data_IF_068721919527
#
_entry.id   IF_068721919527
#
_cell.length_a   1.000
_cell.length_b   1.000
_cell.length_c   1.000
_cell.angle_alpha   90.00
_cell.angle_beta   90.00
_cell.angle_gamma   90.00
#
_symmetry.space_group_name_H-M   'P 1'
#
loop_
_entity.id
_entity.type
_entity.pdbx_description
1 polymer ?
#
# COMPACT_ATOMS: atom_id res chain seq x y z
N UNK A 1 -15.55 -0.11 29.96
CA UNK A 1 -14.86 0.69 29.47
C UNK A 1 -13.54 0.18 29.19
N UNK A 2 -12.77 -0.51 30.57
CA UNK A 2 -11.55 -0.55 30.42
C UNK A 2 -11.43 -2.20 29.71
N UNK A 3 -12.18 -3.04 29.58
CA UNK A 3 -12.07 -4.44 28.71
C UNK A 3 -12.46 -3.83 27.13
N UNK A 4 -13.01 -2.78 26.74
CA UNK A 4 -13.07 -2.22 25.19
C UNK A 4 -11.77 -2.10 25.11
N UNK A 5 -10.98 -1.13 25.74
CA UNK A 5 -9.84 -0.83 25.91
C UNK A 5 -8.87 -1.57 25.52
N UNK A 6 -9.01 -2.72 26.21
CA UNK A 6 -7.76 -3.82 26.10
C UNK A 6 -8.30 -4.55 24.88
N UNK A 7 -9.22 -4.86 24.55
CA UNK A 7 -9.34 -5.72 22.88
C UNK A 7 -8.89 -4.67 22.21
N UNK A 8 -8.88 -3.33 22.03
CA UNK A 8 -8.61 -2.84 21.18
C UNK A 8 -7.21 -2.58 21.23
N UNK A 9 -6.14 -2.44 22.41
CA UNK A 9 -4.86 -2.74 22.35
C UNK A 9 -4.45 -4.06 21.75
N UNK A 10 -5.11 -4.82 22.10
CA UNK A 10 -4.91 -6.28 22.11
C UNK A 10 -4.93 -6.24 19.82
N UNK A 11 -6.20 -6.20 19.75
CA UNK A 11 -6.21 -5.60 18.09
C UNK A 11 -5.15 -4.49 17.62
N UNK A 12 -4.16 -3.10 17.92
CA UNK A 12 -3.50 -2.78 17.79
C UNK A 12 -1.85 -3.89 17.88
N UNK A 13 -1.62 -5.06 18.81
CA UNK A 13 -0.86 -5.78 18.49
C UNK A 13 -0.85 -6.74 16.87
N UNK A 14 -2.28 -7.14 16.66
CA UNK A 14 -2.54 -7.91 15.56
C UNK A 14 -1.92 -7.06 14.24
N UNK A 15 -2.52 -5.87 14.11
CA UNK A 15 -1.99 -4.73 12.96
C UNK A 15 -0.80 -4.76 12.97
N UNK A 16 -0.27 -4.38 14.35
CA UNK A 16 1.48 -4.22 14.01
C UNK A 16 2.40 -5.28 13.40
N UNK A 17 1.53 -6.78 13.36
CA UNK A 17 1.88 -8.08 13.16
C UNK A 17 2.08 -8.31 11.57
N UNK A 18 0.84 -7.35 10.93
CA UNK A 18 0.94 -7.24 9.71
C UNK A 18 1.54 -6.42 8.98
N UNK A 19 1.68 -5.42 9.96
CA UNK A 19 2.49 -4.23 9.27
C UNK A 19 4.17 -5.02 8.71
N UNK A 20 5.26 -4.43 7.70
CA UNK A 20 6.52 -4.51 7.73
C UNK A 20 7.01 -4.49 8.60
N UNK A 21 8.13 -5.74 8.71
CA UNK A 21 9.03 -5.46 9.89
C UNK A 21 10.29 -4.88 9.05
N UNK A 22 10.72 -3.88 10.18
CA UNK A 22 11.83 -2.73 10.18
C UNK A 22 12.96 -4.05 9.98
N UNK A 23 13.14 -5.19 9.95
CA UNK A 23 13.95 -5.92 9.73
C UNK A 23 14.60 -5.63 7.83
N UNK A 24 13.42 -6.20 7.32
CA UNK A 24 12.90 -6.19 5.34
C UNK A 24 13.35 -4.89 5.20
N UNK A 25 12.24 -3.84 5.43
CA UNK A 25 12.38 -2.92 5.02
C UNK A 25 14.06 -2.15 4.95
N UNK A 26 14.86 -2.24 6.36
CA UNK A 26 16.50 -2.03 6.30
C UNK A 26 17.44 -2.62 5.21
N UNK A 27 17.09 -4.24 4.69
CA UNK A 27 17.59 -4.99 4.32
C UNK A 27 17.37 -4.59 2.80
N UNK A 28 15.91 -4.23 2.06
CA UNK A 28 15.42 -3.94 0.91
C UNK A 28 15.84 -2.19 0.54
N UNK A 29 15.64 -1.22 1.82
CA UNK A 29 15.94 0.21 1.72
C UNK A 29 16.70 0.86 2.75
N UNK A 30 18.18 0.61 2.73
CA UNK A 30 19.18 1.05 3.92
C UNK A 30 18.70 2.36 4.02
N UNK A 31 18.42 2.96 3.35
CA UNK A 31 18.56 4.84 3.41
C UNK A 31 16.96 5.10 3.32
N UNK A 32 15.88 4.58 4.12
CA UNK A 32 14.70 4.52 4.11
C UNK A 32 14.09 5.10 5.71
N UNK A 33 12.92 5.75 5.60
CA UNK A 33 12.41 5.56 7.20
C UNK A 33 10.72 5.96 6.73
N UNK A 34 10.01 5.21 7.52
CA UNK A 34 8.50 5.55 7.56
C UNK A 34 7.96 6.52 9.01
N UNK A 35 7.19 7.27 8.09
CA UNK A 35 6.64 8.39 9.42
C UNK A 35 5.13 7.95 9.80
N UNK A 36 4.91 7.43 10.72
CA UNK A 36 3.64 6.70 11.36
C UNK A 36 3.02 7.24 12.33
N UNK A 37 1.72 8.07 11.96
CA UNK A 37 0.92 8.36 13.60
C UNK A 37 -0.17 8.19 13.29
N UNK A 38 -0.86 7.24 13.69
CA UNK A 38 -2.45 6.78 13.75
C UNK A 38 -2.85 7.87 14.29
N UNK A 39 -4.09 8.60 13.89
CA UNK A 39 -5.02 8.99 14.60
C UNK A 39 -5.92 8.44 15.87
N UNK A 40 -5.84 6.85 16.30
CA UNK A 40 -6.31 6.64 17.12
C UNK A 40 -6.06 5.32 17.32
N UNK A 41 -5.89 4.42 18.34
CA UNK A 41 -4.66 3.15 18.61
C UNK A 41 -4.85 2.21 17.60
N UNK A 42 -6.01 1.87 16.46
CA UNK A 42 -5.40 1.02 15.42
C UNK A 42 -5.47 2.25 13.91
N UNK A 43 -5.09 2.03 12.99
CA UNK A 43 -5.49 2.66 11.51
C UNK A 43 -5.55 1.91 10.76
N UNK A 44 -6.39 2.81 9.75
CA UNK A 44 -6.67 2.37 8.25
C UNK A 44 -5.69 2.58 7.38
N UNK A 45 -4.27 3.77 7.25
CA UNK A 45 -3.91 3.63 7.15
C UNK A 45 -2.28 2.26 7.36
N UNK A 46 -1.67 2.10 6.74
CA UNK A 46 -0.86 1.13 6.40
C UNK A 46 0.27 1.03 5.56
N UNK A 47 1.55 0.65 5.38
CA UNK A 47 2.99 0.53 5.04
C UNK A 47 2.81 -1.19 5.20
N UNK A 48 2.98 -2.01 3.94
CA UNK A 48 3.23 -3.37 3.71
C UNK A 48 4.14 -4.00 2.42
N UNK A 49 5.03 -4.88 3.21
CA UNK A 49 5.89 -4.77 1.61
C UNK A 49 6.59 -6.81 2.00
N UNK A 50 6.91 -7.39 0.52
CA UNK A 50 7.12 -8.81 0.31
C UNK A 50 8.28 -8.39 -0.40
N UNK A 51 8.92 -9.57 -0.51
CA UNK A 51 10.20 -9.70 -1.48
C UNK A 51 9.43 -11.39 -2.33
N UNK A 52 9.29 -11.17 -3.61
CA UNK A 52 8.74 -12.69 -4.67
C UNK A 52 9.44 -11.99 -5.44
N UNK A 53 10.18 -13.39 -6.40
CA UNK A 53 11.13 -13.48 -6.79
C UNK A 53 11.29 -12.70 -7.60
N UNK A 54 12.79 -12.41 -6.42
CA UNK A 54 14.01 -11.14 -6.92
C UNK A 54 13.65 -9.63 -6.66
N UNK A 55 12.55 -9.34 -6.72
CA UNK A 55 11.90 -8.07 -6.59
C UNK A 55 11.26 -7.86 -5.04
N UNK A 56 11.09 -6.41 -4.80
CA UNK A 56 10.71 -5.95 -3.14
C UNK A 56 10.06 -5.51 -4.07
N UNK A 57 8.27 -5.50 -3.30
CA UNK A 57 7.04 -4.72 -3.33
C UNK A 57 6.72 -4.04 -1.97
N UNK A 58 6.63 -2.77 -1.77
CA UNK A 58 6.35 -1.65 -0.84
C UNK A 58 4.96 -1.40 -1.25
N UNK A 59 3.80 -0.89 -0.15
CA UNK A 59 2.99 -0.62 -0.33
C UNK A 59 2.38 0.30 0.75
N UNK A 60 2.20 1.77 0.11
CA UNK A 60 1.72 2.52 1.36
C UNK A 60 0.51 3.19 0.93
N UNK A 61 -0.35 2.78 1.87
CA UNK A 61 -1.65 2.78 1.52
C UNK A 61 -2.70 3.67 2.92
N UNK A 62 -3.42 4.55 2.47
CA UNK A 62 -4.76 4.72 3.51
C UNK A 62 -5.62 4.06 3.29
N UNK A 63 -6.37 3.38 3.70
CA UNK A 63 -7.65 2.56 3.76
C UNK A 63 -8.94 3.52 4.40
N UNK A 64 -10.55 3.07 3.58
CA UNK A 64 -11.43 3.51 4.36
C UNK A 64 -12.01 3.44 5.80
N UNK A 65 -11.97 4.50 5.92
CA UNK A 65 -12.50 4.68 7.61
C UNK A 65 -11.11 4.58 8.83
N UNK A 66 -10.94 5.15 9.56
CA UNK A 66 -10.66 5.05 10.67
C UNK A 66 -10.53 4.37 12.03
N UNK A 67 -9.97 4.20 12.82
CA UNK A 67 -10.00 3.33 14.55
C UNK A 67 -10.45 1.68 13.93
N UNK A 68 -11.29 1.11 14.56
CA UNK A 68 -11.89 -0.01 14.21
C UNK A 68 -12.26 -0.67 12.99
N UNK A 69 -13.04 -0.07 12.10
CA UNK A 69 -13.29 -0.15 10.83
C UNK A 69 -12.16 -0.24 9.66
N UNK A 70 -11.36 1.43 9.88
CA UNK A 70 -10.24 1.18 9.25
C UNK A 70 -9.12 0.11 8.90
N UNK A 71 -8.79 -0.44 10.48
CA UNK A 71 -8.29 -1.33 10.90
C UNK A 71 -8.75 -3.08 10.27
N UNK A 72 -9.64 -2.93 10.32
CA UNK A 72 -10.12 -3.95 9.41
C UNK A 72 -9.82 -3.95 7.82
N UNK A 73 -9.93 -2.82 7.44
CA UNK A 73 -9.81 -2.45 5.98
C UNK A 73 -8.57 -2.72 5.75
N UNK A 74 -7.48 -2.44 6.33
CA UNK A 74 -6.11 -2.70 6.42
C UNK A 74 -5.70 -3.96 6.24
N UNK A 75 -6.30 -4.97 7.38
CA UNK A 75 -6.23 -5.94 7.27
C UNK A 75 -6.55 -6.71 5.89
N UNK A 76 -7.80 -6.68 5.54
CA UNK A 76 -8.17 -7.35 4.27
C UNK A 76 -7.11 -6.68 3.15
N UNK A 77 -6.92 -5.24 3.03
CA UNK A 77 -6.00 -4.86 1.83
C UNK A 77 -5.10 -5.43 2.17
N UNK A 78 -4.01 -5.76 3.21
CA UNK A 78 -2.62 -6.45 3.16
C UNK A 78 -2.80 -8.04 2.54
N UNK A 79 -4.07 -8.62 2.86
CA UNK A 79 -4.37 -9.98 2.65
C UNK A 79 -4.67 -10.22 0.94
N UNK A 80 -4.91 -9.29 0.57
CA UNK A 80 -5.48 -9.29 -1.23
C UNK A 80 -3.98 -9.08 -1.62
N UNK A 81 -3.40 -8.33 -1.08
CA UNK A 81 -1.97 -7.56 -2.08
C UNK A 81 -1.20 -8.89 -1.68
N UNK A 82 -0.59 -9.99 -0.37
CA UNK A 82 -0.26 -10.68 0.16
C UNK A 82 -1.07 -11.66 -0.80
N UNK A 83 -2.34 -12.27 -0.62
CA UNK A 83 -2.92 -12.84 -2.13
C UNK A 83 -2.64 -13.28 -3.39
N UNK A 84 -2.17 -11.40 -4.05
CA UNK A 84 -2.02 -11.44 -5.80
C UNK A 84 -0.41 -12.05 -5.75
N UNK A 85 0.36 -11.06 -4.74
CA UNK A 85 1.92 -11.31 -5.13
C UNK A 85 2.18 -12.34 -4.50
N UNK A 86 2.22 -12.96 -3.48
CA UNK A 86 2.54 -14.34 -2.95
C UNK A 86 2.25 -15.38 -3.37
N UNK A 87 0.87 -15.82 -3.56
CA UNK A 87 -0.13 -16.80 -3.93
C UNK A 87 0.17 -16.96 -5.31
N UNK A 88 -0.63 -15.77 -5.93
CA UNK A 88 -1.06 -15.53 -7.17
C UNK A 88 -0.10 -15.40 -8.36
N UNK A 89 1.36 -15.00 -7.49
CA UNK A 89 2.64 -14.37 -8.42
C UNK A 89 2.02 -13.60 -9.44
N UNK A 90 1.09 -12.75 -9.23
CA UNK A 90 1.11 -11.75 -10.28
C UNK A 90 2.20 -10.28 -9.66
N UNK A 91 3.08 -10.35 -10.95
CA UNK A 91 4.34 -9.44 -10.76
C UNK A 91 3.92 -7.59 -11.15
N UNK A 92 3.11 -7.49 -12.08
CA UNK A 92 3.01 -5.84 -12.33
C UNK A 92 2.22 -5.20 -11.12
N UNK A 93 2.54 -4.04 -10.53
CA UNK A 93 1.72 -3.47 -9.84
C UNK A 93 0.51 -2.97 -10.11
N UNK A 94 -0.01 -2.55 -11.27
CA UNK A 94 -1.16 -2.62 -11.62
C UNK A 94 -2.47 -3.53 -11.88
N UNK A 95 -1.72 -4.81 -12.07
CA UNK A 95 -2.52 -5.70 -12.46
C UNK A 95 -2.89 -6.34 -10.33
N UNK A 96 -1.58 -6.05 -9.41
CA UNK A 96 -2.17 -6.39 -8.42
C UNK A 96 -2.88 -5.18 -7.85
N UNK A 97 -3.02 -4.38 -8.43
CA UNK A 97 -4.04 -3.43 -7.74
C UNK A 97 -5.48 -3.66 -8.20
N UNK A 98 -5.43 -3.95 -9.37
CA UNK A 98 -6.77 -4.80 -10.44
C UNK A 98 -7.59 -5.73 -9.44
N UNK A 99 -6.73 -6.44 -9.00
CA UNK A 99 -6.71 -7.88 -8.24
C UNK A 99 -7.67 -7.53 -6.77
N UNK A 100 -6.46 -6.50 -6.09
CA UNK A 100 -7.07 -5.90 -4.65
C UNK A 100 -9.13 -5.72 -5.13
N UNK A 101 -9.34 -4.62 -6.13
CA UNK A 101 -9.84 -4.06 -6.06
C UNK A 101 -11.03 -5.50 -6.38
N UNK A 102 -11.02 -6.51 -7.30
CA UNK A 102 -11.77 -7.26 -7.48
C UNK A 102 -12.62 -7.92 -6.55
N UNK A 103 -11.27 -8.26 -5.46
CA UNK A 103 -11.37 -9.03 -4.43
C UNK A 103 -11.88 -8.39 -3.24
N UNK A 104 -12.02 -6.90 -2.95
CA UNK A 104 -13.10 -6.12 -1.84
C UNK A 104 -14.13 -5.87 -2.62
N UNK A 105 -14.03 -5.46 -3.40
CA UNK A 105 -15.65 -5.22 -4.55
C UNK A 105 -16.46 -6.45 -3.99
N UNK A 106 -16.09 -7.65 -4.27
CA UNK A 106 -16.83 -8.92 -4.40
C UNK A 106 -16.75 -9.27 -2.60
N UNK A 107 -16.18 -8.91 -1.64
CA UNK A 107 -16.31 -9.38 -0.61
C UNK A 107 -16.90 -8.59 0.48
N UNK A 108 -16.64 -7.17 -0.11
CA UNK A 108 -17.68 -5.83 1.10
C UNK A 108 -18.73 -4.88 0.52
N UNK A 109 -18.54 -5.19 -1.14
CA UNK A 109 -19.15 -4.17 -1.66
C UNK A 109 -20.63 -4.61 -1.82
N UNK A 110 -21.17 -4.61 -0.86
CA UNK A 110 -22.57 -5.68 -1.07
C UNK A 110 -23.76 -4.42 -1.24
N UNK A 111 -23.89 -3.49 -0.18
CA UNK A 111 -24.76 -2.46 -0.08
C UNK A 111 -24.28 -1.29 -0.71
N UNK A 112 -23.48 -1.20 -1.90
CA UNK A 112 -23.26 0.47 -2.52
C UNK A 112 -21.92 0.97 -1.81
N UNK A 113 -21.51 0.35 -0.47
CA UNK A 113 -20.07 0.84 0.06
C UNK A 113 -19.63 0.94 -1.06
N UNK A 114 -19.06 2.40 -1.15
CA UNK A 114 -17.61 2.66 -1.40
C UNK A 114 -16.27 2.56 -0.94
N UNK A 115 -15.74 1.18 0.11
CA UNK A 115 -15.10 0.72 0.73
C UNK A 115 -13.94 0.79 -0.49
N UNK A 116 -12.59 0.71 0.52
CA UNK A 116 -11.26 0.87 -0.39
C UNK A 116 -10.08 1.14 0.15
N UNK A 117 -9.15 1.63 -1.08
CA UNK A 117 -7.50 1.99 -0.50
C UNK A 117 -7.57 3.21 -1.66
N UNK A 118 -6.75 4.31 -1.24
CA UNK A 118 -5.60 5.29 -1.87
C UNK A 118 -4.51 4.71 -1.65
N UNK A 119 -3.60 4.82 -2.75
CA UNK A 119 -2.11 4.14 -2.15
C UNK A 119 -0.86 4.32 -3.39
N UNK A 120 0.03 3.80 -3.11
CA UNK A 120 1.04 3.40 -4.18
C UNK A 120 1.35 2.03 -3.66
N UNK A 121 1.35 1.23 -4.50
CA UNK A 121 2.27 -0.14 -4.77
C UNK A 121 3.53 0.54 -5.48
N UNK A 122 4.65 -0.20 -5.16
CA UNK A 122 5.97 0.41 -5.77
C UNK A 122 6.96 -1.43 -5.68
N UNK A 123 7.22 -1.44 -6.99
CA UNK A 123 8.27 -2.87 -6.93
C UNK A 123 9.13 -2.23 -7.64
N UNK A 124 10.46 -2.31 -7.01
CA UNK A 124 11.91 -2.19 -6.85
C UNK A 124 12.63 -3.68 -7.85
N UNK A 125 13.25 -3.65 -8.76
CA UNK A 125 14.00 -4.49 -9.39
C UNK A 125 15.09 -4.71 -8.32
N UNK A 126 16.32 -5.60 -8.63
CA UNK A 126 17.47 -6.34 -7.96
C UNK A 126 18.46 -5.19 -8.10
N UNK A 127 18.14 -4.30 -9.49
CA UNK A 127 20.08 -3.49 -9.73
C UNK A 127 19.32 -1.79 -8.90
N UNK A 128 18.08 -2.18 -8.32
CA UNK A 128 17.58 -0.27 -7.90
C UNK A 128 17.58 0.80 -8.81
N UNK A 129 17.73 0.66 -9.95
CA UNK A 129 18.28 1.28 -10.87
C UNK A 129 16.41 1.81 -11.64
N UNK A 130 15.67 1.18 -11.37
CA UNK A 130 14.47 1.70 -11.90
C UNK A 130 13.43 0.65 -10.99
N UNK A 131 11.98 1.47 -10.75
CA UNK A 131 11.12 0.79 -10.29
C UNK A 131 9.91 1.06 -11.29
N UNK A 132 9.53 0.51 -11.14
CA UNK A 132 6.86 0.23 -11.30
C UNK A 132 6.49 0.44 -10.28
N UNK A 133 5.28 1.01 -10.32
CA UNK A 133 4.65 1.23 -9.17
C UNK A 133 3.26 1.86 -9.87
N UNK A 134 1.85 1.06 -9.01
CA UNK A 134 0.80 2.01 -9.25
C UNK A 134 0.43 2.71 -8.59
N UNK A 135 -0.70 3.62 -8.40
CA UNK A 135 -0.77 4.66 -7.85
C UNK A 135 -2.33 5.05 -7.79
N UNK A 136 -2.86 4.94 -6.41
CA UNK A 136 -4.57 5.71 -6.43
C UNK A 136 -4.69 6.66 -5.60
N UNK A 137 -5.00 7.90 -6.46
CA UNK A 137 -4.79 9.21 -6.13
C UNK A 137 -3.30 9.77 -5.58
N UNK A 138 -2.97 9.05 -5.15
CA UNK A 138 -1.81 9.03 -4.54
C UNK A 138 -0.47 9.52 -4.97
N UNK A 139 -0.07 10.58 -5.74
CA UNK A 139 0.94 10.67 -6.71
C UNK A 139 2.21 10.49 -5.93
N UNK A 140 3.53 9.51 -6.53
CA UNK A 140 4.31 9.60 -5.68
C UNK A 140 5.43 10.62 -6.32
N UNK A 141 6.41 11.61 -5.42
CA UNK A 141 7.00 12.51 -5.98
C UNK A 141 8.55 11.98 -5.72
N UNK A 142 9.64 12.96 -6.75
CA UNK A 142 11.17 12.76 -6.65
C UNK A 142 11.74 13.82 -5.94
N UNK A 143 12.16 14.25 -5.21
CA UNK A 143 13.71 15.21 -5.29
C UNK A 143 14.43 14.77 -5.55
N UNK A 144 15.54 15.54 -6.73
CA UNK A 144 16.23 15.54 -7.99
C UNK A 144 16.68 16.95 -8.11
N UNK A 145 18.43 16.67 -7.59
CA UNK A 145 18.74 18.21 -7.54
C UNK A 145 18.37 19.21 -7.08
N UNK A 146 17.46 19.21 -6.17
CA UNK A 146 16.49 19.89 -5.82
C UNK A 146 15.42 20.38 -6.04
N UNK A 147 15.00 19.78 -7.55
CA UNK A 147 13.88 19.62 -7.87
C UNK A 147 13.09 18.90 -7.46
N UNK A 148 11.79 19.37 -7.26
CA UNK A 148 10.48 18.08 -6.93
C UNK A 148 9.69 17.90 -8.42
N UNK A 149 9.62 16.87 -8.63
CA UNK A 149 9.11 15.74 -9.68
C UNK A 149 8.17 14.95 -8.97
N UNK A 150 6.78 15.34 -9.81
CA UNK A 150 5.53 14.46 -9.44
C UNK A 150 5.27 13.30 -10.19
N UNK A 151 4.94 12.28 -9.81
CA UNK A 151 4.78 11.18 -10.72
C UNK A 151 3.13 11.13 -10.97
N UNK A 152 2.61 10.25 -12.07
CA UNK A 152 1.17 10.00 -12.78
C UNK A 152 0.85 9.16 -11.49
N UNK A 153 -0.18 9.68 -11.11
CA UNK A 153 -1.20 8.52 -10.38
C UNK A 153 -2.79 8.30 -11.05
N UNK A 154 -3.39 6.94 -10.67
CA UNK A 154 -4.83 6.78 -11.46
C UNK A 154 -5.99 7.70 -10.27
N UNK A 155 -7.06 8.32 -11.22
CA UNK A 155 -7.72 9.26 -10.48
C UNK A 155 -8.88 8.31 -10.07
N UNK A 156 -8.92 6.95 -9.21
CA UNK A 156 -9.79 6.52 -8.66
C UNK A 156 -9.05 5.72 -7.31
N UNK A 157 -9.81 5.06 -6.34
CA UNK A 157 -9.55 4.45 -5.32
C UNK A 157 -9.46 2.87 -5.68
N UNK A 158 -8.24 1.96 -5.31
CA UNK A 158 -8.21 0.44 -5.12
C UNK A 158 -9.75 0.20 -4.64
N UNK A 159 -11.13 0.45 -4.82
CA UNK A 159 -11.92 -0.17 -4.57
C UNK A 159 -13.08 -0.08 -5.50
N UNK A 160 -14.64 -0.05 -5.25
CA UNK A 160 -15.81 0.37 -6.14
C UNK A 160 -15.57 1.89 -6.46
N UNK A 161 -15.67 1.89 -7.29
CA UNK A 161 -16.27 3.64 -7.84
C UNK A 161 -17.02 3.74 -9.26
N UNK A 162 -17.60 4.78 -9.61
CA UNK A 162 -18.47 4.76 -10.41
C UNK A 162 -17.92 4.42 -12.49
N UNK A 163 -16.53 4.62 -12.44
CA UNK A 163 -15.47 3.93 -13.53
C UNK A 163 -14.57 3.32 -13.04
N UNK A 164 -14.59 1.84 -13.58
CA UNK A 164 -13.34 1.53 -13.07
C UNK A 164 -12.36 0.67 -14.28
N UNK A 165 -12.08 1.88 -14.37
CA UNK A 165 -10.79 1.14 -15.76
C UNK A 165 -9.27 0.38 -14.92
N UNK A 166 -8.97 -0.23 -15.80
CA UNK A 166 -7.97 -0.53 -15.35
C UNK A 166 -6.73 0.13 -14.62
N UNK A 167 -6.09 -0.46 -13.47
CA UNK A 167 -4.95 0.72 -13.13
C UNK A 167 -3.53 0.25 -13.98
N UNK A 168 -2.97 1.10 -14.35
CA UNK A 168 -1.81 1.21 -14.88
C UNK A 168 -0.53 0.87 -14.17
N UNK A 169 0.73 0.62 -14.36
CA UNK A 169 1.89 0.21 -14.24
C UNK A 169 2.87 1.28 -14.70
N UNK A 170 3.29 2.37 -13.81
CA UNK A 170 4.21 3.29 -14.27
C UNK A 170 5.64 3.03 -14.02
N UNK A 171 6.44 3.83 -14.88
CA UNK A 171 7.82 3.23 -14.48
C UNK A 171 8.75 5.02 -14.11
N UNK A 172 9.63 4.62 -13.36
CA UNK A 172 10.58 5.64 -13.02
C UNK A 172 11.88 5.35 -12.95
N UNK A 173 13.07 5.84 -13.64
CA UNK A 173 14.28 5.56 -13.59
C UNK A 173 15.14 6.54 -12.43
N UNK A 174 15.55 5.84 -11.64
CA UNK A 174 16.06 6.42 -10.17
C UNK A 174 17.42 6.63 -10.61
N UNK A 175 17.94 7.51 -10.03
CA UNK A 175 19.32 8.24 -9.91
C UNK A 175 20.13 7.92 -8.72
N UNK A 176 21.34 7.91 -8.67
CA UNK A 176 21.83 8.24 -7.06
C UNK A 176 21.43 9.77 -6.73
N UNK A 177 21.39 10.05 -5.41
CA UNK A 177 21.01 11.07 -5.24
C UNK A 177 19.46 11.29 -4.49
N UNK A 178 18.85 10.65 -6.00
CA UNK A 178 16.86 10.47 -5.54
C UNK A 178 16.57 10.89 -4.39
N UNK A 179 15.88 11.65 -3.92
CA UNK A 179 14.66 11.28 -2.81
C UNK A 179 13.22 10.72 -3.17
N UNK A 180 13.09 9.71 -2.79
CA UNK A 180 11.58 9.39 -3.43
C UNK A 180 10.58 9.47 -2.10
N UNK A 181 9.77 10.26 -2.39
CA UNK A 181 8.17 10.47 -2.06
C UNK A 181 7.34 9.87 -1.87
N UNK A 182 6.33 9.20 -0.48
CA UNK A 182 4.86 8.52 -1.16
C UNK A 182 4.08 8.77 0.33
#
# INVERSE_FOLDING_TARGET
QTEILDSIHYSKRIQESLLVQQKLLQEALPESFIFFQPKDIVSGDFYWATKFNGKFYLAICDSTGHGVPGAFMSALNITFLSEAINQLGITEPGKIFNHVRTRLVESISHDGAQDGMDGVLFCFDETRNHLTYSAAYNSPVIIRDGELIKFPADKMPVGKSDAMPDFQTYSIGIKPGDQLFA
#
